data_IF_963348506745
#
_entry.id   IF_963348506745
#
_cell.length_a   1.000
_cell.length_b   1.000
_cell.length_c   1.000
_cell.angle_alpha   90.00
_cell.angle_beta   90.00
_cell.angle_gamma   90.00
#
_symmetry.space_group_name_H-M   'P 1'
#
loop_
_entity.id
_entity.type
_entity.pdbx_description
1 polymer ?
#
# COMPACT_ATOMS: atom_id res chain seq x y z
N UNK A 1 14.55 32.62 27.93
CA UNK A 1 15.26 31.77 27.34
C UNK A 1 17.26 32.08 27.79
N UNK A 2 17.37 33.42 27.65
CA UNK A 2 18.86 33.64 27.78
C UNK A 2 19.26 33.44 29.13
N UNK A 3 18.16 33.71 30.15
CA UNK A 3 18.83 33.68 31.80
C UNK A 3 18.78 32.52 32.25
N UNK A 4 18.18 31.70 31.48
CA UNK A 4 18.28 30.14 31.70
C UNK A 4 19.97 29.64 31.33
N UNK A 5 20.47 29.42 29.98
CA UNK A 5 21.87 29.62 30.21
C UNK A 5 22.94 30.25 30.35
N UNK A 6 22.85 31.62 30.97
CA UNK A 6 23.92 32.50 31.70
C UNK A 6 23.83 31.71 33.20
N UNK A 7 22.68 31.54 33.55
CA UNK A 7 22.53 30.30 34.78
C UNK A 7 23.02 29.34 34.82
N UNK A 8 22.77 28.51 33.43
CA UNK A 8 23.89 27.51 33.19
C UNK A 8 25.57 27.36 32.78
N UNK A 9 26.01 27.91 32.30
CA UNK A 9 27.43 28.70 32.27
C UNK A 9 27.91 29.43 33.81
N UNK A 10 27.45 29.77 34.22
CA UNK A 10 27.71 30.84 35.78
C UNK A 10 27.68 29.70 36.58
N UNK A 11 27.37 28.13 36.63
CA UNK A 11 27.18 27.27 37.68
C UNK A 11 28.77 27.48 38.33
N UNK A 12 29.01 27.54 40.16
CA UNK A 12 29.88 27.84 40.79
C UNK A 12 30.55 26.37 40.69
N UNK A 13 29.91 25.34 41.06
CA UNK A 13 31.03 24.28 40.15
C UNK A 13 31.04 24.33 38.96
N UNK A 14 32.39 24.18 38.40
CA UNK A 14 32.81 24.17 37.11
C UNK A 14 32.40 22.65 36.43
N UNK A 15 32.05 21.61 37.32
CA UNK A 15 32.02 20.01 36.74
C UNK A 15 30.42 20.01 36.78
N UNK A 16 29.69 21.46 36.85
CA UNK A 16 28.43 21.27 36.45
C UNK A 16 27.79 22.34 35.49
N UNK A 17 28.59 22.91 34.79
CA UNK A 17 28.35 23.70 33.38
C UNK A 17 28.66 22.92 31.95
N UNK A 18 27.51 23.24 31.47
CA UNK A 18 27.58 22.35 29.93
C UNK A 18 28.78 22.30 29.37
N UNK A 19 29.47 21.57 28.31
CA UNK A 19 30.58 21.59 27.45
C UNK A 19 29.58 22.32 26.19
N UNK A 20 30.24 22.79 25.72
CA UNK A 20 30.05 23.58 24.13
C UNK A 20 29.20 22.76 23.36
N UNK A 21 29.57 21.29 23.84
CA UNK A 21 28.43 20.35 22.60
C UNK A 21 27.03 20.62 23.03
N UNK A 22 26.97 20.17 25.13
CA UNK A 22 26.08 20.02 25.35
C UNK A 22 25.25 21.24 24.99
N UNK A 23 26.02 22.52 25.31
CA UNK A 23 24.80 23.52 25.07
C UNK A 23 24.78 24.08 23.49
N UNK A 24 25.29 23.91 22.45
CA UNK A 24 25.22 23.60 21.40
C UNK A 24 23.57 22.49 20.97
N UNK A 25 23.56 21.55 21.53
CA UNK A 25 22.40 20.78 21.32
C UNK A 25 20.90 21.14 22.24
N UNK A 26 21.46 22.00 23.51
CA UNK A 26 20.23 22.38 23.85
C UNK A 26 19.21 23.63 23.07
N UNK A 27 17.73 23.09 23.58
CA UNK A 27 16.73 24.02 23.19
C UNK A 27 17.08 25.82 24.01
N UNK A 28 18.19 26.42 24.63
CA UNK A 28 18.16 27.44 24.88
C UNK A 28 18.85 28.51 24.34
N UNK A 29 19.43 27.74 22.83
CA UNK A 29 20.09 29.02 21.90
C UNK A 29 19.10 28.92 20.52
N UNK A 30 18.79 30.19 20.57
CA UNK A 30 18.51 29.69 18.91
C UNK A 30 19.09 28.79 17.98
N UNK A 31 18.15 28.74 17.05
CA UNK A 31 18.30 27.59 15.75
C UNK A 31 19.68 28.34 15.39
N UNK A 32 20.81 28.03 14.83
CA UNK A 32 21.94 28.58 13.93
C UNK A 32 21.31 29.36 12.76
N UNK A 33 21.46 30.11 12.24
CA UNK A 33 20.92 30.85 11.06
C UNK A 33 22.27 30.57 10.08
N UNK A 34 21.98 29.98 8.79
CA UNK A 34 22.41 29.52 8.10
C UNK A 34 21.88 29.68 6.52
N UNK A 35 22.41 30.63 5.61
CA UNK A 35 22.26 30.89 4.63
C UNK A 35 21.44 29.33 3.67
N UNK A 36 20.21 29.59 3.29
CA UNK A 36 19.08 28.29 2.27
C UNK A 36 20.02 28.03 1.44
N UNK A 37 21.06 28.74 0.67
CA UNK A 37 21.55 28.52 -0.29
C UNK A 37 22.83 26.39 0.07
N UNK A 38 24.01 27.44 1.22
CA UNK A 38 24.28 26.36 1.94
C UNK A 38 23.25 25.31 2.72
N UNK A 39 22.81 25.57 3.43
CA UNK A 39 21.84 24.27 3.85
C UNK A 39 21.37 23.30 2.79
N UNK A 40 20.31 23.89 1.44
CA UNK A 40 20.51 23.13 0.43
C UNK A 40 21.72 22.35 0.24
N UNK A 41 23.01 22.71 -0.71
CA UNK A 41 24.31 21.88 -0.86
C UNK A 41 24.75 20.93 0.72
N UNK A 42 24.45 21.04 1.37
CA UNK A 42 24.59 20.46 2.39
C UNK A 42 24.07 18.99 2.53
N UNK A 43 22.10 19.37 2.28
CA UNK A 43 21.06 18.53 2.06
C UNK A 43 21.56 17.15 0.70
N UNK A 44 22.08 18.02 -0.38
CA UNK A 44 21.97 17.54 -1.72
C UNK A 44 23.37 16.35 -1.59
N UNK A 45 24.28 17.04 -0.70
CA UNK A 45 25.86 16.52 -0.66
C UNK A 45 25.52 15.01 0.33
N UNK A 46 24.66 15.40 1.28
CA UNK A 46 23.99 14.23 2.33
C UNK A 46 23.78 13.18 1.40
N UNK A 47 22.48 13.59 0.80
CA UNK A 47 21.52 12.64 -0.17
C UNK A 47 22.03 11.85 -0.94
N UNK A 48 23.39 12.42 -1.59
CA UNK A 48 24.05 11.97 -2.50
C UNK A 48 24.88 10.57 -2.23
N UNK A 49 25.11 10.34 -0.71
CA UNK A 49 25.95 9.72 -0.53
C UNK A 49 25.31 8.96 1.13
N UNK A 50 24.18 8.18 0.53
CA UNK A 50 23.49 6.94 1.82
C UNK A 50 24.30 6.32 2.60
N UNK A 51 24.86 6.41 1.84
CA UNK A 51 26.01 5.12 2.63
C UNK A 51 27.23 6.21 3.32
N UNK A 52 27.02 7.61 3.80
CA UNK A 52 27.81 8.26 4.13
C UNK A 52 27.42 8.42 6.11
N UNK A 53 28.79 8.66 6.58
CA UNK A 53 28.46 8.81 8.27
C UNK A 53 27.21 9.71 8.70
N UNK A 54 27.46 11.25 7.81
CA UNK A 54 26.50 12.23 7.43
C UNK A 54 24.98 11.43 7.24
N UNK A 55 24.64 10.71 6.15
CA UNK A 55 23.52 10.58 6.25
C UNK A 55 23.00 9.54 7.25
N UNK A 56 23.82 8.57 7.60
CA UNK A 56 23.09 7.47 8.76
C UNK A 56 22.99 8.22 10.01
N UNK A 57 24.02 9.85 10.58
CA UNK A 57 23.79 10.77 11.16
C UNK A 57 22.08 11.48 11.13
N UNK A 58 21.70 12.01 10.54
CA UNK A 58 20.64 12.61 9.76
C UNK A 58 19.23 11.88 10.18
N UNK A 59 19.65 10.67 9.33
CA UNK A 59 18.55 9.37 9.48
C UNK A 59 18.17 8.71 10.75
N UNK A 60 19.14 8.84 11.43
CA UNK A 60 18.94 8.69 13.32
C UNK A 60 18.40 9.53 14.49
N UNK A 61 18.76 10.43 13.56
CA UNK A 61 18.18 12.19 14.02
C UNK A 61 16.81 11.95 14.06
N UNK A 62 16.32 11.61 12.46
CA UNK A 62 14.25 11.45 12.33
C UNK A 62 14.04 10.63 12.90
N UNK A 63 14.37 9.25 13.40
CA UNK A 63 14.26 8.07 13.91
C UNK A 63 14.30 8.44 15.68
N UNK A 64 15.24 9.19 15.80
CA UNK A 64 14.85 9.85 17.48
C UNK A 64 14.20 11.26 18.31
N UNK A 65 13.43 11.18 16.70
CA UNK A 65 12.05 12.35 16.83
C UNK A 65 10.89 11.56 18.09
N UNK A 66 10.62 12.85 19.49
CA UNK A 66 9.92 12.30 20.41
C UNK A 66 8.35 12.27 19.60
N UNK A 67 7.81 11.52 19.83
CA UNK A 67 5.54 11.44 19.43
C UNK A 67 5.15 12.07 20.80
N UNK A 68 4.50 13.03 20.24
CA UNK A 68 3.47 13.67 21.50
C UNK A 68 2.52 13.05 21.96
N UNK A 69 1.89 13.15 23.15
CA UNK A 69 0.94 12.33 23.68
C UNK A 69 -0.71 12.66 22.76
N UNK A 70 -0.78 13.59 22.30
CA UNK A 70 -1.92 13.72 21.37
C UNK A 70 -1.57 12.79 19.81
N UNK A 71 -0.49 13.22 19.11
CA UNK A 71 -0.38 12.47 18.57
C UNK A 71 -0.22 10.91 18.74
N UNK A 72 0.03 10.05 19.92
CA UNK A 72 0.05 8.62 19.91
C UNK A 72 -1.12 8.09 19.82
N UNK A 73 -2.32 9.02 20.64
CA UNK A 73 -3.51 8.92 20.81
C UNK A 73 -4.19 9.14 19.56
N UNK A 74 -4.12 9.86 19.20
CA UNK A 74 -5.04 10.29 17.72
C UNK A 74 -4.12 9.37 16.35
N UNK A 75 -3.58 8.52 16.31
CA UNK A 75 -2.74 7.99 15.30
C UNK A 75 -3.53 6.95 15.06
N UNK A 76 -4.00 5.97 15.40
CA UNK A 76 -5.07 5.15 15.38
C UNK A 76 -6.41 5.18 15.77
N UNK A 77 -7.26 6.10 16.35
CA UNK A 77 -8.44 5.81 16.55
C UNK A 77 -9.61 5.81 15.88
N UNK A 78 -9.43 6.23 14.56
CA UNK A 78 -10.17 5.23 13.84
C UNK A 78 -10.47 4.15 13.60
N UNK A 79 -9.51 2.76 14.29
CA UNK A 79 -9.36 2.20 13.87
C UNK A 79 -10.50 1.41 15.02
N UNK A 80 -11.05 2.20 16.15
CA UNK A 80 -11.57 1.69 17.02
C UNK A 80 -12.94 2.85 17.22
N UNK A 81 -13.49 3.16 16.15
CA UNK A 81 -14.61 3.92 15.47
C UNK A 81 -15.60 2.82 15.15
N UNK A 82 -15.95 2.25 16.08
CA UNK A 82 -16.89 1.06 16.19
C UNK A 82 -17.01 0.44 17.61
N UNK A 83 -18.44 0.14 18.21
CA UNK A 83 -18.25 -0.26 19.43
C UNK A 83 -17.68 -2.34 18.94
N UNK A 84 -17.00 -2.66 19.88
CA UNK A 84 -15.98 -4.04 19.70
C UNK A 84 -17.52 -4.73 20.06
N UNK A 85 -17.63 -5.80 18.99
CA UNK A 85 -18.51 -6.75 18.62
C UNK A 85 -18.51 -8.48 19.49
N UNK A 86 -18.48 -8.71 19.97
CA UNK A 86 -18.22 -10.50 20.54
C UNK A 86 -18.96 -11.18 19.07
N UNK A 87 -20.08 -11.03 18.86
CA UNK A 87 -21.05 -11.63 18.26
C UNK A 87 -19.97 -11.50 16.54
N UNK A 88 -19.75 -10.39 16.53
CA UNK A 88 -19.40 -10.13 15.03
C UNK A 88 -17.92 -10.63 14.82
N UNK A 89 -16.74 -10.61 15.96
CA UNK A 89 -15.47 -11.32 15.81
C UNK A 89 -15.68 -12.97 15.95
N UNK A 90 -17.06 -13.59 16.75
CA UNK A 90 -17.16 -15.10 16.81
C UNK A 90 -17.90 -15.43 15.31
N UNK A 91 -18.30 -14.65 14.42
CA UNK A 91 -19.19 -14.57 13.09
C UNK A 91 -17.62 -14.33 12.13
N UNK A 92 -17.02 -13.46 11.95
CA UNK A 92 -16.04 -13.41 11.44
C UNK A 92 -14.66 -14.48 11.77
N UNK A 93 -14.53 -15.30 12.73
CA UNK A 93 -14.12 -16.90 13.31
C UNK A 93 -14.31 -17.59 12.01
N UNK A 94 -15.90 -18.09 12.36
CA UNK A 94 -16.54 -18.86 11.69
C UNK A 94 -16.40 -19.03 10.49
N UNK A 95 -16.77 -17.36 9.42
CA UNK A 95 -16.21 -17.13 8.32
C UNK A 95 -14.81 -17.78 7.87
N UNK A 96 -14.13 -17.50 8.58
CA UNK A 96 -12.25 -17.73 8.19
C UNK A 96 -12.30 -19.25 8.35
N UNK A 97 -12.79 -19.94 8.94
CA UNK A 97 -12.49 -21.34 9.36
C UNK A 97 -13.20 -22.13 8.15
N UNK A 98 -14.88 -21.86 7.74
CA UNK A 98 -15.39 -22.10 6.77
C UNK A 98 -14.75 -22.49 5.14
N UNK A 99 -14.49 -20.95 4.79
CA UNK A 99 -13.40 -20.34 3.92
C UNK A 99 -12.16 -21.14 3.93
N UNK A 100 -11.51 -21.17 4.66
CA UNK A 100 -10.56 -22.03 5.43
C UNK A 100 -10.70 -23.48 4.64
N UNK A 101 -11.45 -24.36 5.24
CA UNK A 101 -11.90 -25.71 4.81
C UNK A 101 -12.01 -25.90 3.54
N UNK A 102 -12.96 -24.75 2.40
CA UNK A 102 -13.28 -24.67 1.30
C UNK A 102 -11.80 -24.89 0.13
N UNK A 103 -11.12 -24.24 1.11
CA UNK A 103 -9.59 -24.14 0.26
C UNK A 103 -8.44 -25.29 0.42
N UNK A 104 -8.81 -26.04 1.79
CA UNK A 104 -8.15 -26.97 1.80
C UNK A 104 -8.91 -28.16 1.11
N UNK A 105 -10.35 -28.08 0.86
CA UNK A 105 -11.13 -29.38 -0.28
C UNK A 105 -9.82 -29.03 -2.05
N UNK A 106 -9.65 -27.94 -1.93
CA UNK A 106 -9.43 -27.64 -3.57
C UNK A 106 -7.69 -28.05 -3.38
N UNK A 107 -7.11 -28.58 -2.11
CA UNK A 107 -5.53 -28.82 -1.78
C UNK A 107 -5.01 -27.57 -2.31
N UNK A 108 -4.95 -26.67 -1.94
CA UNK A 108 -4.74 -24.84 -1.75
C UNK A 108 -4.09 -25.21 0.13
N UNK A 109 -2.48 -24.86 -0.13
CA UNK A 109 -1.92 -24.67 0.97
C UNK A 109 -1.73 -23.22 1.88
N UNK A 110 -2.12 -23.06 3.20
CA UNK A 110 -1.62 -21.21 3.42
C UNK A 110 -0.32 -21.32 3.22
N UNK A 111 -0.29 -20.03 2.72
CA UNK A 111 1.33 -19.46 2.46
C UNK A 111 1.25 -18.15 2.77
N UNK A 112 1.90 -17.70 3.61
CA UNK A 112 2.39 -16.19 4.06
C UNK A 112 3.53 -15.95 3.29
N UNK A 113 3.74 -14.81 2.98
CA UNK A 113 4.45 -13.51 2.00
C UNK A 113 5.17 -12.13 3.12
N UNK A 114 6.16 -12.09 2.84
CA UNK A 114 6.74 -10.81 3.88
C UNK A 114 5.96 -9.90 3.67
N UNK A 115 5.46 -9.03 5.04
CA UNK A 115 4.58 -7.99 5.35
C UNK A 115 5.20 -6.63 4.22
N UNK A 116 6.34 -6.31 4.14
CA UNK A 116 7.24 -4.80 3.61
C UNK A 116 7.64 -5.78 3.12
N UNK A 117 7.44 -4.74 1.43
CA UNK A 117 8.37 -4.90 0.74
C UNK A 117 9.09 -3.41 0.05
N UNK A 118 9.91 -3.65 -1.34
CA UNK A 118 10.89 -2.30 -0.75
C UNK A 118 9.53 -1.42 -2.50
N UNK A 119 9.95 0.07 -2.00
CA UNK A 119 9.03 0.41 -3.03
C UNK A 119 9.32 0.68 -4.54
N UNK A 120 8.26 0.07 -5.19
CA UNK A 120 8.40 0.07 -6.43
C UNK A 120 7.72 0.92 -7.54
N UNK A 121 7.83 1.76 -7.97
CA UNK A 121 6.87 3.22 -8.56
C UNK A 121 6.49 1.97 -9.83
N UNK A 122 6.89 1.47 -10.38
CA UNK A 122 6.57 0.42 -11.52
C UNK A 122 5.03 -0.49 -11.55
N UNK A 123 5.43 -0.97 -10.15
CA UNK A 123 4.58 -2.65 -10.01
C UNK A 123 2.89 -1.63 -9.78
N UNK A 124 2.72 -0.71 -9.28
CA UNK A 124 1.64 -0.04 -8.67
C UNK A 124 1.04 1.41 -9.44
N UNK A 125 1.14 1.42 -10.68
CA UNK A 125 1.14 2.50 -11.35
C UNK A 125 -0.36 3.12 -11.07
N UNK A 126 -0.69 4.07 -10.29
CA UNK A 126 -1.88 4.94 -10.41
C UNK A 126 -2.18 4.43 -9.31
N UNK A 127 -1.68 3.38 -8.29
CA UNK A 127 -2.15 3.57 -6.94
C UNK A 127 -0.98 3.96 -5.84
N UNK A 128 -1.87 4.88 -4.50
CA UNK A 128 -0.96 5.69 -3.88
C UNK A 128 -0.91 4.23 -3.06
N UNK A 129 0.30 3.98 -2.17
CA UNK A 129 0.77 3.19 -1.59
C UNK A 129 0.96 3.39 -0.08
N UNK A 130 0.54 2.82 1.51
CA UNK A 130 1.34 3.34 2.31
C UNK A 130 2.93 2.71 2.15
N UNK A 131 3.32 3.91 2.45
CA UNK A 131 5.28 3.66 2.11
C UNK A 131 5.57 4.44 3.52
N UNK A 132 6.69 3.77 3.52
CA UNK A 132 7.84 3.98 5.10
C UNK A 132 8.62 3.84 4.87
N UNK A 133 9.39 4.47 5.72
CA UNK A 133 11.35 4.65 5.73
C UNK A 133 12.03 3.70 6.72
N UNK A 134 12.31 2.93 6.39
CA UNK A 134 13.44 1.57 7.52
C UNK A 134 14.52 2.66 7.92
N UNK A 135 15.51 2.14 9.31
CA UNK A 135 16.74 3.14 9.51
C UNK A 135 17.52 3.02 9.02
N UNK A 136 17.36 2.63 7.55
CA UNK A 136 18.88 2.50 6.73
C UNK A 136 18.32 3.98 5.77
N UNK A 137 17.10 4.23 5.70
CA UNK A 137 16.13 5.19 4.38
C UNK A 137 15.55 4.38 3.76
N UNK A 138 15.69 3.45 3.32
CA UNK A 138 15.00 2.83 2.47
C UNK A 138 13.55 2.54 2.34
N UNK A 139 13.22 3.15 1.32
CA UNK A 139 11.15 3.31 1.36
C UNK A 139 11.34 1.92 1.14
N UNK A 140 10.02 1.30 2.18
CA UNK A 140 9.72 0.33 2.23
C UNK A 140 8.11 0.43 2.32
N UNK A 141 6.78 -0.04 1.27
CA UNK A 141 5.45 -0.32 1.46
C UNK A 141 4.90 -1.67 2.01
N UNK A 142 3.94 -1.16 3.06
CA UNK A 142 2.57 -2.22 3.30
C UNK A 142 2.04 -2.68 2.38
N UNK A 143 1.55 -3.56 2.10
CA UNK A 143 0.72 -4.76 1.29
C UNK A 143 -0.11 -3.87 0.57
N UNK A 144 -0.72 -3.43 -0.90
CA UNK A 144 -1.54 -3.20 -1.13
C UNK A 144 -2.76 -4.16 -1.60
N UNK A 145 -1.72 -5.06 -1.78
CA UNK A 145 -2.78 -6.30 -2.30
C UNK A 145 -2.11 -7.96 -2.09
N UNK A 146 -2.54 -8.72 -1.86
CA UNK A 146 -1.87 -10.17 -1.46
C UNK A 146 -1.18 -10.86 -2.84
N UNK A 147 -1.60 -10.47 -3.47
CA UNK A 147 -0.79 -10.73 -4.96
C UNK A 147 0.63 -10.10 -5.38
N UNK A 148 1.38 -9.18 -5.30
CA UNK A 148 1.98 -9.28 -5.55
C UNK A 148 3.39 -9.19 -4.66
N UNK A 149 3.16 -9.68 -3.71
CA UNK A 149 4.33 -10.10 -2.44
C UNK A 149 4.10 -11.61 -2.88
N UNK A 150 3.22 -11.87 -3.63
CA UNK A 150 2.82 -13.71 -3.79
C UNK A 150 3.59 -13.86 -5.09
N UNK A 151 3.39 -12.94 -6.02
CA UNK A 151 4.53 -12.96 -7.56
C UNK A 151 6.01 -13.08 -7.24
N UNK A 152 6.49 -11.95 -6.57
CA UNK A 152 7.87 -12.19 -5.85
C UNK A 152 8.38 -13.36 -5.11
N UNK A 153 7.50 -13.90 -4.60
CA UNK A 153 7.68 -15.23 -3.41
C UNK A 153 8.18 -16.14 -4.62
N UNK A 154 6.60 -16.37 -5.59
CA UNK A 154 6.86 -17.50 -6.50
C UNK A 154 8.02 -17.41 -7.48
N UNK A 155 8.13 -16.17 -7.82
CA UNK A 155 9.38 -16.44 -8.77
C UNK A 155 10.77 -16.32 -8.27
N UNK A 156 10.84 -15.86 -6.90
CA UNK A 156 12.62 -16.04 -6.04
C UNK A 156 12.76 -17.61 -6.05
N UNK A 157 11.53 -18.41 -5.61
CA UNK A 157 11.60 -19.77 -5.86
C UNK A 157 11.62 -20.78 -6.87
N UNK A 158 11.51 -20.12 -8.07
CA UNK A 158 11.25 -20.98 -9.12
C UNK A 158 9.80 -21.79 -8.68
N UNK A 159 9.09 -21.30 -8.22
CA UNK A 159 7.43 -22.19 -8.17
C UNK A 159 6.72 -21.88 -9.47
N UNK A 160 6.46 -23.55 -9.69
CA UNK A 160 6.35 -24.01 -11.04
C UNK A 160 4.93 -24.05 -11.10
N UNK A 161 4.43 -25.02 -9.65
CA UNK A 161 3.02 -25.79 -9.69
C UNK A 161 2.92 -25.09 -7.98
N UNK A 162 1.80 -24.71 -8.05
CA UNK A 162 1.13 -24.34 -6.77
C UNK A 162 -0.35 -23.82 -6.37
N UNK A 163 -1.07 -24.72 -5.75
CA UNK A 163 -2.45 -23.74 -4.73
C UNK A 163 -2.28 -23.22 -3.70
N UNK A 164 -2.58 -22.14 -3.78
CA UNK A 164 -2.23 -21.63 -2.35
C UNK A 164 -3.70 -20.36 -2.21
N UNK A 165 -4.10 -20.25 -0.66
CA UNK A 165 -4.35 -19.53 0.10
C UNK A 165 -3.88 -18.30 0.90
N UNK A 166 -4.79 -16.96 1.37
CA UNK A 166 -3.81 -16.23 2.16
C UNK A 166 -5.52 -15.25 2.98
N UNK A 167 -5.48 -14.75 4.09
CA UNK A 167 -6.47 -14.32 4.11
C UNK A 167 -5.66 -13.38 5.63
N UNK A 168 -5.50 -12.24 5.07
CA UNK A 168 -4.66 -11.16 5.39
C UNK A 168 -4.75 -9.73 5.21
N UNK A 169 -4.57 -9.16 6.19
CA UNK A 169 -4.42 -7.29 6.21
C UNK A 169 -3.89 -6.66 5.12
N UNK A 170 -4.27 -6.21 4.22
CA UNK A 170 -3.63 -4.83 3.25
C UNK A 170 -4.34 -3.41 3.35
N UNK A 171 -3.52 -2.77 3.25
CA UNK A 171 -3.54 -1.09 3.62
C UNK A 171 -3.63 -0.07 2.13
N UNK A 172 -4.37 0.98 2.78
CA UNK A 172 -5.07 1.64 1.84
C UNK A 172 -3.85 3.19 2.74
N UNK A 173 -3.25 4.16 1.99
CA UNK A 173 -2.72 5.14 2.63
C UNK A 173 -4.28 5.97 2.61
N UNK A 174 -4.11 7.10 3.57
CA UNK A 174 -4.85 8.26 4.31
C UNK A 174 -4.24 9.40 3.65
N UNK A 175 -5.17 9.86 3.46
CA UNK A 175 -4.87 11.51 3.05
C UNK A 175 -4.49 12.34 3.93
N UNK A 176 -4.91 12.34 5.02
CA UNK A 176 -4.24 12.88 6.48
C UNK A 176 -3.18 12.01 6.87
N UNK A 177 -2.32 13.21 7.69
CA UNK A 177 -0.34 13.54 7.80
C UNK A 177 -0.95 12.44 9.42
N UNK A 178 0.35 11.30 9.21
CA UNK A 178 0.88 11.00 10.70
C UNK A 178 -1.04 10.66 11.11
N UNK A 179 -1.60 9.10 10.21
CA UNK A 179 -2.49 8.64 10.80
C UNK A 179 -2.48 7.16 10.28
N UNK A 180 -2.87 6.18 11.14
CA UNK A 180 -2.58 4.82 10.36
C UNK A 180 -3.14 4.93 9.58
N UNK A 181 -2.44 4.08 8.57
CA UNK A 181 -3.46 3.67 7.11
C UNK A 181 -5.07 3.24 7.40
N UNK A 182 -5.74 2.83 6.05
CA UNK A 182 -6.88 2.10 6.15
C UNK A 182 -6.48 0.64 6.50
N UNK A 183 -6.55 -0.40 7.19
CA UNK A 183 -6.89 -1.47 7.22
C UNK A 183 -7.70 -2.14 6.05
N UNK A 184 -7.68 -3.33 5.58
CA UNK A 184 -9.20 -3.92 4.96
C UNK A 184 -8.31 -5.38 4.76
N UNK A 185 -9.50 -6.18 5.06
CA UNK A 185 -9.05 -7.47 4.90
C UNK A 185 -8.83 -8.57 3.58
N UNK A 186 -8.00 -8.95 2.96
CA UNK A 186 -8.45 -9.66 1.52
C UNK A 186 -8.36 -11.19 1.54
N UNK A 187 -8.98 -12.14 0.60
CA UNK A 187 -9.29 -13.10 0.98
C UNK A 187 -8.63 -13.76 -0.50
N UNK A 188 -7.67 -14.20 -0.27
CA UNK A 188 -6.86 -14.49 -2.20
C UNK A 188 -6.69 -16.61 -1.81
N UNK A 189 -7.19 -16.49 -3.10
CA UNK A 189 -6.80 -18.10 -3.91
C UNK A 189 -6.35 -17.84 -4.84
N UNK A 190 -5.31 -18.93 -5.18
CA UNK A 190 -4.52 -18.72 -6.46
C UNK A 190 -3.77 -19.72 -6.68
N UNK A 191 -3.75 -20.05 -8.17
CA UNK A 191 -3.34 -21.03 -8.91
C UNK A 191 -1.93 -21.02 -9.79
N UNK A 192 -0.91 -21.60 -9.49
CA UNK A 192 0.17 -21.54 -10.16
C UNK A 192 0.25 -22.66 -10.96
N UNK A 193 0.90 -23.07 -12.20
CA UNK A 193 0.83 -24.06 -12.80
C UNK A 193 1.57 -23.41 -14.08
N UNK A 194 2.53 -24.59 -15.04
CA UNK A 194 2.94 -24.46 -16.09
C UNK A 194 1.99 -24.61 -16.98
N UNK A 195 0.66 -24.90 -17.20
CA UNK A 195 -0.04 -25.20 -18.54
C UNK A 195 -1.01 -23.83 -18.49
N UNK A 196 -0.48 -23.39 -19.26
CA UNK A 196 -1.34 -22.39 -20.09
C UNK A 196 -2.36 -21.93 -21.21
N UNK A 197 -2.39 -23.53 -21.80
CA UNK A 197 -3.28 -23.61 -22.86
C UNK A 197 -4.57 -24.59 -22.04
N UNK A 198 -5.33 -24.31 -20.91
CA UNK A 198 -6.17 -25.03 -20.20
C UNK A 198 -7.13 -23.95 -18.92
N UNK A 199 -7.76 -23.88 -19.30
CA UNK A 199 -8.92 -22.93 -18.75
C UNK A 199 -9.63 -23.55 -17.09
N UNK A 200 -9.13 -25.25 -16.98
CA UNK A 200 -9.26 -25.74 -16.05
C UNK A 200 -8.60 -24.76 -14.60
N UNK A 201 -7.68 -24.26 -14.08
CA UNK A 201 -7.83 -22.99 -13.06
C UNK A 201 -8.88 -22.26 -13.03
N UNK A 202 -8.99 -21.18 -14.24
CA UNK A 202 -10.17 -20.62 -14.11
C UNK A 202 -11.29 -21.13 -13.25
N UNK A 203 -11.82 -22.56 -14.07
CA UNK A 203 -13.15 -23.19 -13.77
C UNK A 203 -12.93 -23.36 -12.09
N UNK A 204 -12.08 -23.75 -11.96
CA UNK A 204 -11.85 -24.00 -10.59
C UNK A 204 -12.08 -23.21 -9.82
N UNK A 205 -11.16 -21.90 -9.47
CA UNK A 205 -11.43 -20.65 -9.03
C UNK A 205 -12.70 -20.27 -8.69
N UNK A 206 -13.80 -20.35 -10.24
CA UNK A 206 -14.87 -19.61 -10.30
C UNK A 206 -16.01 -20.95 -9.37
N UNK A 207 -15.44 -22.21 -9.32
CA UNK A 207 -16.27 -23.45 -8.64
C UNK A 207 -15.75 -22.97 -7.51
N UNK A 208 -14.69 -22.64 -6.76
CA UNK A 208 -14.65 -22.44 -5.49
C UNK A 208 -15.26 -21.00 -5.23
N UNK A 209 -15.10 -20.30 -5.50
CA UNK A 209 -15.92 -19.03 -5.30
C UNK A 209 -17.63 -19.44 -5.58
N UNK A 210 -17.94 -20.14 -6.14
CA UNK A 210 -19.43 -20.47 -6.29
C UNK A 210 -19.85 -21.95 -4.71
N UNK A 211 -18.52 -22.89 -4.28
CA UNK A 211 -19.15 -23.20 -3.15
C UNK A 211 -18.70 -22.75 -2.11
N UNK A 212 -17.87 -21.07 -1.62
CA UNK A 212 -17.69 -20.26 -0.72
C UNK A 212 -19.57 -19.61 -0.88
N UNK A 213 -20.12 -19.27 -1.35
CA UNK A 213 -21.37 -18.81 -1.73
C UNK A 213 -22.18 -19.94 -1.15
N UNK A 214 -21.88 -21.48 -1.83
CA UNK A 214 -22.87 -22.13 -1.12
C UNK A 214 -22.92 -22.19 0.74
N UNK A 215 -21.99 -22.06 0.88
CA UNK A 215 -21.80 -22.76 2.78
C UNK A 215 -22.21 -22.00 3.13
N UNK A 216 -22.81 -20.11 2.72
CA UNK A 216 -22.95 -19.46 3.70
C UNK A 216 -24.99 -19.45 3.00
N UNK A 217 -25.94 -19.73 3.74
CA UNK A 217 -27.31 -19.49 3.52
C UNK A 217 -27.53 -18.67 3.23
N UNK A 218 -27.29 -17.20 3.99
CA UNK A 218 -27.64 -15.73 4.05
C UNK A 218 -27.50 -15.25 2.21
N UNK A 219 -25.97 -15.88 1.82
CA UNK A 219 -25.50 -15.23 0.75
C UNK A 219 -27.07 -16.21 -0.91
N UNK A 220 -26.76 -17.19 -0.22
CA UNK A 220 -27.87 -18.18 -1.22
C UNK A 220 -29.61 -17.17 -1.45
N UNK A 221 -29.77 -16.66 -0.15
CA UNK A 221 -31.12 -15.94 0.25
C UNK A 221 -31.02 -15.32 -0.64
N UNK A 222 -29.74 -14.22 -1.18
CA UNK A 222 -29.37 -13.45 -2.70
C UNK A 222 -29.28 -13.94 -3.64
N UNK A 223 -29.57 -13.36 -4.68
CA UNK A 223 -29.22 -13.48 -6.43
C UNK A 223 -28.13 -13.37 -6.18
N UNK A 224 -27.04 -14.06 -6.66
CA UNK A 224 -25.73 -13.74 -7.28
C UNK A 224 -25.63 -13.98 -8.61
N UNK A 225 -24.49 -13.55 -9.08
CA UNK A 225 -24.10 -13.46 -10.50
C UNK A 225 -22.98 -13.36 -10.72
N UNK A 226 -22.08 -14.50 -11.21
CA UNK A 226 -20.32 -14.33 -12.01
C UNK A 226 -20.59 -13.50 -13.03
N UNK A 227 -19.89 -11.98 -13.35
CA UNK A 227 -19.60 -12.05 -14.30
C UNK A 227 -18.38 -11.97 -14.77
N UNK A 228 -18.21 -12.36 -15.89
CA UNK A 228 -17.34 -13.18 -16.87
C UNK A 228 -16.99 -12.42 -17.75
N UNK A 229 -15.42 -11.79 -17.90
CA UNK A 229 -15.01 -11.12 -18.98
C UNK A 229 -13.10 -11.33 -18.99
N UNK A 230 -12.54 -11.05 -20.00
CA UNK A 230 -11.63 -11.20 -20.88
C UNK A 230 -10.91 -10.41 -21.24
N UNK A 231 -9.83 -10.28 -21.02
CA UNK A 231 -8.91 -8.96 -21.07
C UNK A 231 -8.79 -8.52 -22.90
N UNK A 232 -8.58 -9.81 -23.27
CA UNK A 232 -7.93 -9.51 -24.92
C UNK A 232 -9.52 -8.90 -25.87
N UNK A 233 -10.57 -9.15 -24.86
CA UNK A 233 -11.79 -8.72 -25.94
C UNK A 233 -12.05 -7.09 -25.17
N UNK A 234 -11.73 -7.06 -24.36
CA UNK A 234 -11.44 -5.13 -23.93
C UNK A 234 -10.47 -4.54 -25.01
N UNK A 235 -9.28 -5.36 -24.99
CA UNK A 235 -8.14 -4.61 -25.95
C UNK A 235 -8.28 -4.59 -26.99
N UNK A 236 -9.13 -6.24 -27.59
CA UNK A 236 -10.14 -5.99 -29.40
C UNK A 236 -10.97 -4.67 -29.44
N UNK A 237 -12.13 -4.16 -28.49
CA UNK A 237 -12.48 -3.50 -28.75
C UNK A 237 -11.79 -2.14 -28.83
N UNK A 238 -11.11 -1.72 -27.59
CA UNK A 238 -10.66 -0.43 -27.95
C UNK A 238 -9.31 0.01 -29.11
N UNK A 239 -8.90 -1.74 -29.27
CA UNK A 239 -8.42 -1.29 -30.76
C UNK A 239 -9.26 -1.48 -32.03
N UNK A 240 -10.21 -1.35 -31.95
CA UNK A 240 -11.33 -1.60 -33.47
C UNK A 240 -11.47 -0.20 -32.91
N UNK A 241 -12.05 0.61 -32.13
CA UNK A 241 -12.58 1.71 -31.42
C UNK A 241 -11.23 2.66 -31.72
N UNK A 242 -10.28 2.38 -32.37
CA UNK A 242 -9.25 3.56 -32.65
C UNK A 242 -7.96 3.77 -31.41
N UNK A 243 -8.23 3.31 -30.67
CA UNK A 243 -7.20 3.42 -29.58
C UNK A 243 -5.85 3.06 -29.82
N UNK A 244 -5.05 3.95 -30.09
CA UNK A 244 -3.33 3.61 -30.41
C UNK A 244 -3.10 2.44 -29.25
N UNK A 245 -2.07 1.74 -29.51
CA UNK A 245 -1.39 0.23 -28.53
C UNK A 245 -1.29 1.14 -27.59
N UNK A 246 -0.24 2.29 -27.55
CA UNK A 246 0.55 2.59 -26.63
C UNK A 246 -0.59 3.68 -25.15
N UNK A 247 -1.23 3.34 -25.79
CA UNK A 247 -2.84 4.25 -24.85
C UNK A 247 -3.63 3.38 -24.31
N UNK A 248 -3.68 2.06 -24.64
CA UNK A 248 -5.09 1.36 -24.27
C UNK A 248 -4.73 0.63 -22.66
N UNK A 249 -3.78 0.90 -21.90
CA UNK A 249 -3.67 1.07 -20.50
C UNK A 249 -4.04 2.35 -19.52
N UNK A 250 -4.11 3.28 -20.35
CA UNK A 250 -4.49 4.70 -20.16
C UNK A 250 -6.25 4.65 -20.20
N UNK A 251 -6.60 4.33 -21.51
CA UNK A 251 -8.08 3.85 -22.18
C UNK A 251 -9.10 3.03 -20.82
N UNK A 252 -8.28 1.78 -20.78
CA UNK A 252 -8.44 0.82 -19.41
C UNK A 252 -8.70 1.30 -18.37
N UNK A 253 -7.96 2.32 -18.07
CA UNK A 253 -7.83 2.81 -16.50
C UNK A 253 -9.10 3.91 -16.61
N UNK A 254 -9.36 4.06 -17.52
CA UNK A 254 -10.67 5.62 -17.27
C UNK A 254 -11.73 4.80 -17.63
N UNK A 255 -12.11 3.59 -18.28
CA UNK A 255 -12.89 3.03 -17.74
C UNK A 255 -13.66 1.90 -16.48
N UNK A 256 -12.72 1.80 -15.74
CA UNK A 256 -12.28 1.00 -14.49
C UNK A 256 -12.71 2.49 -13.61
N UNK A 257 -11.77 3.46 -13.92
CA UNK A 257 -12.39 4.75 -12.83
C UNK A 257 -14.31 4.67 -13.20
N UNK A 258 -14.43 4.61 -14.55
CA UNK A 258 -15.76 4.95 -14.64
C UNK A 258 -17.10 3.98 -14.15
N UNK A 259 -16.75 2.75 -14.15
CA UNK A 259 -17.51 1.65 -13.32
C UNK A 259 -17.07 1.75 -12.18
N UNK A 260 -16.40 2.31 -11.31
CA UNK A 260 -16.23 2.07 -9.60
C UNK A 260 -16.66 3.68 -9.34
N UNK A 261 -17.89 4.53 -10.23
CA UNK A 261 -18.60 5.28 -10.28
C UNK A 261 -17.59 6.79 -9.54
N UNK A 262 -16.23 6.62 -10.10
CA UNK A 262 -15.31 7.89 -10.07
C UNK A 262 -15.32 8.97 -11.00
N UNK A 263 -16.06 8.75 -12.01
CA UNK A 263 -15.87 9.79 -13.14
C UNK A 263 -17.42 9.29 -13.35
N UNK A 264 -18.15 10.54 -14.13
CA UNK A 264 -19.08 11.15 -14.88
C UNK A 264 -19.11 10.34 -16.28
N UNK A 265 -20.00 10.14 -16.79
CA UNK A 265 -20.14 9.53 -18.35
C UNK A 265 -19.26 10.92 -19.08
N UNK A 266 -19.63 12.35 -18.88
CA UNK A 266 -19.35 13.45 -19.11
C UNK A 266 -17.77 13.28 -19.02
N UNK A 267 -17.07 13.31 -17.91
CA UNK A 267 -15.67 13.28 -17.31
C UNK A 267 -15.08 11.60 -18.53
N UNK A 268 -15.65 10.78 -18.62
CA UNK A 268 -14.64 9.67 -19.32
C UNK A 268 -14.83 10.18 -21.16
N UNK A 269 -16.08 10.79 -21.22
CA UNK A 269 -15.95 11.54 -22.96
C UNK A 269 -14.71 12.38 -22.88
N UNK A 270 -14.77 13.72 -22.19
CA UNK A 270 -13.43 14.29 -22.43
C UNK A 270 -12.61 13.54 -22.13
N UNK A 271 -11.67 12.73 -21.09
CA UNK A 271 -10.72 11.83 -21.12
C UNK A 271 -10.31 11.18 -22.47
N UNK A 272 -11.57 10.45 -23.06
CA UNK A 272 -10.62 9.77 -24.35
C UNK A 272 -10.86 10.88 -25.57
N UNK A 273 -11.53 11.93 -25.56
CA UNK A 273 -11.06 12.92 -26.42
C UNK A 273 -9.58 13.22 -25.97
N UNK A 274 -9.18 13.59 -25.00
CA UNK A 274 -7.78 14.13 -25.30
C UNK A 274 -6.86 12.79 -25.46
N UNK A 275 -7.14 11.66 -25.49
CA UNK A 275 -6.18 10.63 -25.62
C UNK A 275 -6.15 10.63 -27.20
N UNK A 276 -6.70 11.37 -27.83
CA UNK A 276 -6.14 11.92 -29.55
C UNK A 276 -6.84 10.65 -30.12
N UNK A 277 -8.05 9.98 -29.58
CA UNK A 277 -9.18 8.64 -30.35
C UNK A 277 -9.18 9.29 -31.90
N UNK A 278 -8.33 8.12 -33.20
CA UNK A 278 -8.57 9.10 -34.59
C UNK A 278 -10.07 8.96 -34.58
N UNK A 279 -10.85 9.85 -34.98
CA UNK A 279 -12.41 10.15 -35.10
C UNK A 279 -13.33 8.78 -35.89
N UNK A 280 -13.19 8.22 -35.05
CA UNK A 280 -14.22 6.99 -35.21
C UNK A 280 -14.95 6.45 -33.83
N UNK A 281 -16.22 6.84 -33.57
CA UNK A 281 -17.58 7.02 -33.14
C UNK A 281 -17.26 5.68 -31.80
N UNK A 282 -16.54 5.76 -30.42
CA UNK A 282 -16.60 4.97 -29.08
C UNK A 282 -17.37 4.90 -28.47
N UNK A 283 -18.88 5.35 -28.40
CA UNK A 283 -19.96 6.13 -27.58
C UNK A 283 -20.92 5.75 -28.37
N UNK A 284 -21.01 5.09 -29.51
CA UNK A 284 -22.66 4.52 -29.73
C UNK A 284 -23.21 3.42 -29.79
#
# INVERSE_FOLDING_TARGET
>A
TQKKVIEWLLKHDPALRPTAQELLKSELLPPPQMEESELHEVLQHTMANVNGKAYRTMVGQLFAQNLSPVMDYTYDIDLYKGSFSFSSAKLQQHVYEAITRIFKKHGAVRLHTPLLLPRNRKLYDGCELACFMDHSGMLVTLPFDLRMAFARFVARNNITQLKRYCIERVFRPRKLDRAHPRELLECAFDIITPVTNSLLPDAETIYTISEIIQEFPALQERNYNIYLNHTSLLKAILLHSGTPEDKLSQASNILCDAVNEKLSLDEVKTKFCNLSLSTINVLT
#
